data_IF_339334784384
#
_entry.id   IF_339334784384
#
_cell.length_a   1.000
_cell.length_b   1.000
_cell.length_c   1.000
_cell.angle_alpha   90.00
_cell.angle_beta   90.00
_cell.angle_gamma   90.00
#
_symmetry.space_group_name_H-M   'P 1'
#
loop_
_entity.id
_entity.type
_entity.pdbx_description
1 polymer ?
#
# COMPACT_ATOMS: atom_id res chain seq x y z
N UNK A 1 -43.66 14.86 6.34
CA UNK A 1 -42.59 15.28 7.31
C UNK A 1 -41.21 14.90 7.49
N UNK A 2 -40.97 13.51 6.10
CA UNK A 2 -39.17 13.09 7.00
C UNK A 2 -38.37 13.56 5.36
N UNK A 3 -38.41 14.85 4.33
CA UNK A 3 -37.48 15.92 3.82
C UNK A 3 -36.97 16.39 4.37
N UNK A 4 -37.16 17.00 5.72
CA UNK A 4 -36.27 17.89 6.69
C UNK A 4 -35.21 17.24 6.70
N UNK A 5 -34.99 16.56 7.67
CA UNK A 5 -33.83 15.39 8.27
C UNK A 5 -32.35 15.09 6.98
N UNK A 6 -33.61 14.42 5.93
CA UNK A 6 -32.80 14.05 4.50
C UNK A 6 -32.36 15.45 4.16
N UNK A 7 -32.90 16.45 4.03
CA UNK A 7 -32.03 17.76 3.36
C UNK A 7 -31.08 17.87 3.83
N UNK A 8 -31.22 17.98 5.21
CA UNK A 8 -30.25 18.18 6.29
C UNK A 8 -28.81 17.37 6.37
N UNK A 9 -29.24 16.11 6.16
CA UNK A 9 -27.92 15.28 6.14
C UNK A 9 -27.60 15.90 4.84
N UNK A 10 -27.86 16.24 4.15
CA UNK A 10 -27.29 16.18 1.94
C UNK A 10 -26.85 17.69 2.70
N UNK A 11 -27.14 18.77 3.56
CA UNK A 11 -26.54 19.85 3.35
C UNK A 11 -24.98 19.66 3.82
N UNK A 12 -25.46 19.34 5.09
CA UNK A 12 -24.14 18.57 5.80
C UNK A 12 -23.33 17.91 4.99
N UNK A 13 -23.63 16.99 4.17
CA UNK A 13 -22.69 16.30 3.42
C UNK A 13 -21.94 16.69 2.21
N UNK A 14 -23.28 17.83 1.65
CA UNK A 14 -22.81 18.25 0.08
C UNK A 14 -21.44 19.17 0.35
N UNK A 15 -20.52 19.79 1.30
CA UNK A 15 -19.36 20.42 1.38
C UNK A 15 -18.43 19.16 0.57
N UNK A 16 -18.61 17.85 1.58
CA UNK A 16 -17.44 16.79 1.62
C UNK A 16 -17.37 16.36 -0.01
N UNK A 17 -18.18 16.54 -0.57
CA UNK A 17 -18.34 16.01 -2.56
C UNK A 17 -18.42 17.45 -3.18
N UNK A 18 -18.47 18.26 -2.66
CA UNK A 18 -18.31 19.58 -3.67
C UNK A 18 -16.99 20.97 -3.10
N UNK A 19 -16.51 20.46 -1.82
CA UNK A 19 -15.19 20.48 -1.67
C UNK A 19 -14.15 20.00 -2.29
N UNK A 20 -14.10 19.93 -3.78
CA UNK A 20 -13.39 19.66 -4.89
C UNK A 20 -12.73 21.06 -4.84
N UNK A 21 -11.67 22.00 -4.83
CA UNK A 21 -10.56 22.07 -5.37
C UNK A 21 -9.83 23.15 -4.11
N UNK A 22 -8.19 23.44 -4.18
CA UNK A 22 -7.48 24.09 -4.24
C UNK A 22 -6.72 23.35 -2.78
N UNK A 23 -6.40 22.23 -2.50
CA UNK A 23 -4.86 21.20 -2.34
C UNK A 23 -3.58 21.80 -2.95
N UNK A 24 -3.44 23.20 -3.85
CA UNK A 24 -2.20 23.15 -4.61
C UNK A 24 -0.86 22.95 -3.34
N UNK A 25 -0.86 21.80 -2.80
CA UNK A 25 0.29 21.61 -2.07
C UNK A 25 0.99 20.75 -2.73
N UNK A 26 0.56 19.55 -3.82
CA UNK A 26 1.48 19.16 -4.74
C UNK A 26 1.75 20.58 -5.84
N UNK A 27 3.50 21.47 -5.24
CA UNK A 27 4.21 22.14 -6.01
C UNK A 27 4.68 20.59 -6.79
N UNK A 28 4.13 21.18 -8.11
CA UNK A 28 4.96 20.12 -9.01
C UNK A 28 6.23 19.64 -9.15
N UNK A 29 6.44 19.07 -8.44
CA UNK A 29 7.78 18.49 -8.07
C UNK A 29 8.59 18.38 -9.48
N UNK A 30 9.89 19.33 -9.46
CA UNK A 30 10.23 19.24 -10.94
C UNK A 30 10.14 18.42 -11.38
N UNK A 31 9.33 17.98 -12.71
CA UNK A 31 9.03 17.07 -12.83
C UNK A 31 10.55 16.69 -14.68
N UNK A 32 11.45 16.31 -13.72
CA UNK A 32 12.04 15.51 -14.73
C UNK A 32 11.69 15.34 -15.80
N UNK A 33 11.65 15.51 -17.19
CA UNK A 33 10.76 14.53 -18.14
C UNK A 33 11.76 12.74 -18.24
N UNK A 34 10.92 11.77 -18.01
CA UNK A 34 12.20 10.62 -18.04
C UNK A 34 11.83 9.76 -16.63
N UNK A 35 11.65 10.09 -16.07
CA UNK A 35 11.70 9.70 -14.50
C UNK A 35 10.69 9.73 -13.66
N UNK A 36 9.83 8.93 -13.72
CA UNK A 36 8.44 8.38 -12.92
C UNK A 36 8.83 6.95 -12.73
N UNK A 37 8.90 7.28 -11.18
CA UNK A 37 9.03 5.93 -10.26
C UNK A 37 7.02 5.78 -9.88
N UNK A 38 6.89 4.36 -10.61
CA UNK A 38 5.29 4.05 -10.15
C UNK A 38 5.01 2.83 -9.64
N UNK A 39 4.91 3.11 -7.89
CA UNK A 39 4.37 2.29 -6.60
C UNK A 39 2.95 1.96 -7.10
N UNK A 40 2.37 0.58 -6.82
CA UNK A 40 1.06 0.38 -6.76
C UNK A 40 1.31 -0.45 -5.27
N UNK A 41 0.22 0.28 -4.49
CA UNK A 41 -0.31 -0.43 -2.85
C UNK A 41 -1.56 -0.73 -3.38
N UNK A 42 -1.78 -1.78 -3.04
CA UNK A 42 -2.88 -2.67 -3.06
C UNK A 42 -3.63 -4.00 -1.55
N UNK A 43 -4.52 -3.84 -1.04
CA UNK A 43 -5.24 -4.50 -0.55
C UNK A 43 -5.92 -6.00 -1.02
N UNK A 44 -5.57 -6.99 -1.11
CA UNK A 44 -5.92 -7.87 -1.99
C UNK A 44 -7.49 -9.03 -1.24
N UNK A 45 -7.86 -8.73 -0.46
CA UNK A 45 -8.88 -8.93 0.33
C UNK A 45 -8.31 -10.37 0.85
N UNK A 46 -8.13 -10.73 1.87
CA UNK A 46 -7.68 -12.31 2.20
C UNK A 46 -8.91 -13.16 2.15
N UNK A 47 -10.10 -12.73 2.39
CA UNK A 47 -11.61 -13.52 1.68
C UNK A 47 -11.63 -13.55 0.18
N UNK A 48 -11.27 -12.83 -0.52
CA UNK A 48 -11.48 -12.79 -2.21
C UNK A 48 -11.47 -13.94 -2.74
N UNK A 49 -12.36 -14.96 -3.42
CA UNK A 49 -12.15 -16.47 -3.49
C UNK A 49 -11.81 -16.23 -5.37
N UNK A 50 -12.29 -14.76 -5.78
CA UNK A 50 -11.87 -14.61 -7.65
C UNK A 50 -10.92 -13.50 -7.59
N UNK A 51 -9.56 -14.50 -7.60
CA UNK A 51 -8.41 -13.91 -7.90
C UNK A 51 -8.18 -13.31 -9.15
N UNK A 52 -9.02 -13.27 -10.20
CA UNK A 52 -8.54 -13.46 -11.60
C UNK A 52 -8.53 -11.62 -12.21
N UNK A 53 -9.68 -10.94 -11.50
CA UNK A 53 -9.61 -9.35 -11.22
C UNK A 53 -8.44 -8.83 -10.87
N UNK A 54 -8.00 -9.61 -9.76
CA UNK A 54 -6.84 -8.73 -8.58
C UNK A 54 -5.39 -8.67 -9.88
N UNK A 55 -5.21 -9.87 -10.25
CA UNK A 55 -4.04 -10.48 -11.06
C UNK A 55 -4.00 -9.29 -12.27
N UNK A 56 -5.29 -9.12 -13.56
CA UNK A 56 -5.81 -8.55 -14.06
C UNK A 56 -5.31 -7.38 -13.99
N UNK A 57 -5.53 -6.57 -12.75
CA UNK A 57 -5.37 -5.20 -12.23
C UNK A 57 -4.30 -5.21 -12.41
N UNK A 58 -3.51 -6.20 -11.46
CA UNK A 58 -2.03 -5.47 -11.01
C UNK A 58 -1.10 -5.77 -12.58
N UNK A 59 -1.15 -7.01 -13.28
CA UNK A 59 -0.43 -6.65 -14.41
C UNK A 59 -0.61 -5.76 -15.85
N UNK A 60 -1.70 -4.90 -15.37
CA UNK A 60 -2.27 -4.22 -16.08
C UNK A 60 -1.37 -2.46 -15.87
N UNK A 61 -1.10 -2.58 -14.48
CA UNK A 61 -0.56 -1.34 -14.13
C UNK A 61 0.78 -0.25 -14.93
N UNK A 62 1.54 -1.77 -14.76
CA UNK A 62 3.13 -1.42 -15.35
C UNK A 62 3.74 -0.75 -13.94
N UNK A 63 3.47 -1.00 -13.18
CA UNK A 63 4.23 -0.56 -11.78
C UNK A 63 5.87 -1.01 -11.46
N UNK A 64 6.91 -0.33 -10.59
CA UNK A 64 7.95 -0.70 -10.59
C UNK A 64 8.15 -0.78 -9.59
N UNK A 65 7.59 -1.19 -8.54
CA UNK A 65 6.96 -1.78 -7.32
C UNK A 65 5.48 -2.28 -6.82
N UNK A 66 5.67 -3.42 -6.36
CA UNK A 66 4.30 -3.49 -5.81
C UNK A 66 4.39 -4.13 -4.48
N UNK A 67 2.98 -3.45 -3.40
CA UNK A 67 3.31 -3.82 -2.14
C UNK A 67 2.15 -4.05 -2.01
N UNK A 68 1.39 -5.48 -1.81
CA UNK A 68 0.22 -6.39 -1.67
C UNK A 68 0.06 -6.33 0.22
N UNK A 69 -0.97 -6.41 0.34
CA UNK A 69 -1.35 -6.70 1.73
C UNK A 69 -2.60 -7.50 1.73
N UNK A 70 -2.99 -8.23 2.91
CA UNK A 70 -3.59 -8.99 3.12
C UNK A 70 -3.49 -10.68 1.95
N UNK A 71 -1.93 -10.91 1.47
CA UNK A 71 -1.67 -12.14 0.92
C UNK A 71 -1.46 -13.40 2.09
N UNK A 72 -2.43 -14.27 1.86
CA UNK A 72 -2.62 -15.76 2.10
C UNK A 72 -1.70 -16.64 1.48
N UNK A 73 -1.73 -17.71 1.54
CA UNK A 73 -0.71 -18.84 0.92
C UNK A 73 -1.69 -19.05 0.07
N UNK A 74 -2.40 -19.04 -0.21
CA UNK A 74 -3.13 -19.49 -1.95
C UNK A 74 -3.39 -17.98 -2.67
N UNK A 75 -3.19 -16.73 -1.97
CA UNK A 75 -2.85 -15.60 -2.96
C UNK A 75 -1.37 -15.36 -3.08
N UNK A 76 -0.28 -16.31 -2.64
CA UNK A 76 1.09 -15.83 -2.77
C UNK A 76 1.13 -16.68 -4.20
N UNK A 77 0.22 -18.50 -4.27
CA UNK A 77 0.61 -19.48 -4.97
C UNK A 77 0.17 -18.91 -6.49
N UNK A 78 -1.14 -18.32 -5.82
CA UNK A 78 -1.81 -17.48 -7.18
C UNK A 78 -0.79 -16.49 -8.31
N UNK A 79 -0.29 -15.45 -7.21
CA UNK A 79 0.32 -14.61 -7.71
C UNK A 79 1.35 -15.19 -8.26
N UNK A 80 2.06 -16.17 -7.59
CA UNK A 80 3.53 -17.00 -8.78
C UNK A 80 3.20 -17.53 -10.03
N UNK A 81 2.05 -18.00 -10.05
CA UNK A 81 1.61 -18.94 -11.01
C UNK A 81 0.86 -18.07 -12.28
N UNK A 82 0.47 -16.76 -11.96
CA UNK A 82 -0.46 -16.46 -13.01
C UNK A 82 -0.16 -14.82 -13.50
N UNK A 83 1.49 -13.80 -12.21
CA UNK A 83 1.75 -13.03 -12.73
C UNK A 83 2.59 -13.64 -14.04
N UNK A 84 2.65 -12.90 -15.26
CA UNK A 84 3.60 -13.41 -16.25
C UNK A 84 5.13 -12.04 -16.04
N UNK A 85 4.24 -10.68 -15.61
CA UNK A 85 4.93 -9.89 -15.53
C UNK A 85 6.07 -8.92 -14.45
N UNK A 86 5.23 -9.86 -13.19
CA UNK A 86 5.96 -9.21 -11.51
C UNK A 86 6.42 -11.08 -11.26
N UNK A 87 7.70 -10.85 -10.54
CA UNK A 87 8.26 -11.81 -9.37
C UNK A 87 8.10 -11.45 -8.11
N UNK A 88 7.27 -12.41 -6.85
CA UNK A 88 7.64 -11.91 -5.69
C UNK A 88 9.13 -11.73 -5.37
N UNK A 89 9.52 -10.97 -4.62
CA UNK A 89 10.55 -10.72 -4.15
C UNK A 89 10.92 -11.12 -2.26
N UNK A 90 9.70 -10.99 -1.72
CA UNK A 90 9.43 -10.91 -0.36
C UNK A 90 8.13 -10.70 0.07
N UNK A 91 7.85 -12.07 0.63
CA UNK A 91 6.40 -12.66 1.19
C UNK A 91 6.50 -12.73 2.73
N UNK A 92 5.56 -13.24 3.18
CA UNK A 92 4.88 -13.07 4.40
C UNK A 92 3.54 -13.49 4.51
N UNK A 93 3.00 -14.67 3.89
CA UNK A 93 1.56 -14.75 3.51
C UNK A 93 0.85 -15.16 5.09
N UNK A 94 0.00 -14.72 5.58
CA UNK A 94 -1.04 -15.30 6.43
C UNK A 94 -2.47 -15.45 6.02
N UNK A 95 -3.07 -16.27 6.86
CA UNK A 95 -4.32 -16.59 6.48
C UNK A 95 -5.53 -15.54 7.10
N UNK A 96 -4.89 -14.46 8.12
CA UNK A 96 -5.71 -13.28 8.40
C UNK A 96 -5.29 -12.36 7.79
N UNK A 97 -5.59 -10.97 7.85
CA UNK A 97 -5.46 -9.99 7.27
C UNK A 97 -4.56 -8.93 7.99
N UNK A 98 -3.20 -9.66 7.99
CA UNK A 98 -2.13 -9.06 8.01
C UNK A 98 -0.99 -9.53 7.64
N UNK A 99 -1.49 -10.75 6.32
CA UNK A 99 -0.17 -11.10 5.64
C UNK A 99 0.39 -10.16 4.27
N UNK A 100 1.37 -10.34 3.85
CA UNK A 100 1.96 -9.18 2.50
C UNK A 100 2.83 -10.07 2.06
N UNK A 101 2.75 -9.24 0.81
CA UNK A 101 3.67 -9.54 -0.34
C UNK A 101 4.94 -8.19 -0.91
N UNK A 102 5.86 -8.12 -1.39
CA UNK A 102 6.30 -7.58 -2.60
C UNK A 102 6.85 -8.04 -3.59
N UNK A 103 6.28 -7.32 -4.55
CA UNK A 103 6.52 -7.61 -6.34
C UNK A 103 7.40 -6.96 -6.75
N UNK A 104 8.22 -7.32 -7.81
CA UNK A 104 9.16 -6.08 -9.05
C UNK A 104 8.72 -6.75 -10.33
N UNK A 105 9.25 -6.11 -11.03
CA UNK A 105 9.13 -6.66 -12.54
C UNK A 105 10.38 -7.58 -12.82
N UNK A 106 10.10 -8.43 -13.62
CA UNK A 106 10.46 -9.85 -14.48
C UNK A 106 11.50 -9.09 -14.80
N UNK A 107 11.62 -8.34 -15.46
CA UNK A 107 12.40 -7.42 -16.99
C UNK A 107 12.78 -6.79 -15.84
N UNK A 108 14.52 -6.79 -15.37
CA UNK A 108 15.44 -5.62 -14.91
C UNK A 108 14.98 -4.08 -15.43
N UNK A 109 14.51 -3.26 -14.70
CA UNK A 109 14.78 -2.15 -14.80
C UNK A 109 16.27 -1.67 -14.55
N UNK A 110 16.65 -0.64 -15.80
CA UNK A 110 18.15 0.13 -15.91
C UNK A 110 18.13 0.86 -14.40
N UNK A 111 16.76 2.06 -14.13
CA UNK A 111 16.83 2.62 -13.44
C UNK A 111 16.30 2.39 -12.10
N UNK A 112 15.60 1.13 -12.04
CA UNK A 112 15.44 0.55 -10.77
C UNK A 112 16.71 -0.34 -10.23
N UNK A 113 17.20 -0.39 -8.63
CA UNK A 113 17.85 -1.23 -8.02
C UNK A 113 17.47 -1.48 -7.06
N UNK A 114 17.14 -2.93 -6.39
CA UNK A 114 16.75 -3.53 -4.92
C UNK A 114 17.61 -3.40 -4.43
N UNK A 115 17.97 -2.86 -3.57
CA UNK A 115 19.54 -2.96 -2.48
C UNK A 115 18.91 -3.38 -1.57
N UNK A 116 17.74 -3.59 -0.54
CA UNK A 116 17.32 -4.75 0.71
C UNK A 116 16.22 -4.45 0.97
N UNK A 117 15.50 -5.49 1.06
CA UNK A 117 14.21 -5.65 1.83
C UNK A 117 13.74 -6.63 2.74
N UNK A 118 13.18 -6.16 3.48
CA UNK A 118 12.95 -6.54 5.02
C UNK A 118 11.62 -6.89 5.52
N UNK A 119 11.00 -7.42 6.51
CA UNK A 119 9.59 -7.57 6.68
C UNK A 119 9.99 -7.15 8.37
N UNK A 120 9.45 -6.20 8.73
CA UNK A 120 9.88 -5.28 10.16
C UNK A 120 8.28 -4.94 10.65
N UNK A 121 8.18 -4.98 12.09
CA UNK A 121 6.86 -4.06 12.68
C UNK A 121 7.04 -3.25 13.15
N UNK A 122 6.17 -2.03 13.19
CA UNK A 122 6.32 -0.57 13.88
C UNK A 122 5.07 -0.37 14.98
N UNK A 123 5.15 -0.55 15.96
CA UNK A 123 6.38 -0.66 17.05
C UNK A 123 6.51 -2.12 16.81
N UNK A 124 8.07 -2.88 17.51
CA UNK A 124 8.71 -4.37 17.09
C UNK A 124 7.48 -5.16 17.55
N UNK A 125 6.48 -4.95 18.43
CA UNK A 125 5.56 -5.76 19.30
C UNK A 125 4.56 -5.24 18.66
N UNK A 126 4.39 -4.61 17.67
CA UNK A 126 3.02 -4.42 16.64
C UNK A 126 2.89 -5.78 16.19
N UNK A 127 1.44 -6.78 16.16
CA UNK A 127 1.39 -7.55 15.29
C UNK A 127 0.96 -7.57 13.40
N UNK A 128 1.24 -6.26 13.18
CA UNK A 128 1.02 -5.93 11.82
C UNK A 128 2.61 -6.23 11.54
N UNK A 129 2.97 -7.01 10.08
CA UNK A 129 4.13 -6.91 9.65
C UNK A 129 3.86 -6.00 8.98
N UNK A 130 5.23 -4.93 8.28
CA UNK A 130 5.29 -4.01 7.40
C UNK A 130 6.27 -4.81 6.34
N UNK A 131 6.36 -4.31 5.01
CA UNK A 131 7.82 -4.42 4.19
C UNK A 131 8.08 -3.34 4.45
N UNK A 132 9.66 -3.11 4.43
CA UNK A 132 10.64 -2.11 4.68
C UNK A 132 11.25 -2.54 3.42
N UNK A 133 11.52 -1.54 2.31
CA UNK A 133 12.63 -1.81 0.75
C UNK A 133 13.25 -0.56 0.72
N UNK A 134 14.65 -0.98 0.82
CA UNK A 134 15.78 0.43 0.26
C UNK A 134 15.95 -0.25 -1.21
N UNK A 135 15.61 0.78 -2.12
CA UNK A 135 16.23 0.91 -3.68
C UNK A 135 16.76 1.85 -3.82
N UNK A 136 17.68 1.47 -5.50
CA UNK A 136 18.07 2.56 -5.76
C UNK A 136 17.83 3.08 -7.40
N UNK A 137 16.94 4.37 -7.39
CA UNK A 137 16.23 4.42 -7.99
C UNK A 137 17.29 5.64 -9.01
N UNK A 138 17.62 5.66 -10.07
CA UNK A 138 18.42 6.90 -11.08
C UNK A 138 19.71 7.45 -9.86
N UNK A 139 20.40 6.21 -9.44
CA UNK A 139 21.78 6.61 -8.48
C UNK A 139 21.27 6.77 -6.95
N UNK A 140 19.78 7.43 -6.38
CA UNK A 140 19.45 8.05 -5.78
C UNK A 140 18.78 6.95 -5.02
N UNK A 141 19.32 6.81 -3.66
CA UNK A 141 18.84 5.64 -2.58
C UNK A 141 17.32 6.17 -1.76
N UNK A 142 16.58 5.36 -1.76
CA UNK A 142 15.21 5.55 -1.66
C UNK A 142 14.54 4.53 -0.87
N UNK A 143 13.75 5.00 0.48
CA UNK A 143 13.29 3.56 1.40
C UNK A 143 12.34 3.68 1.49
N UNK A 144 11.48 2.68 1.19
CA UNK A 144 9.50 2.70 0.64
C UNK A 144 9.45 1.83 2.09
N UNK A 145 8.10 2.38 2.76
CA UNK A 145 7.37 1.53 3.63
C UNK A 145 6.24 0.92 3.57
N UNK A 146 5.40 -0.16 3.42
CA UNK A 146 4.61 -0.78 3.15
C UNK A 146 3.48 -0.77 4.31
N UNK A 147 3.17 0.37 4.53
CA UNK A 147 2.55 0.24 6.19
C UNK A 147 1.28 -0.33 6.23
N UNK A 148 0.57 -1.31 7.21
CA UNK A 148 -0.34 -2.01 7.62
C UNK A 148 -0.53 -1.44 8.84
N UNK A 149 -2.09 -1.00 9.24
CA UNK A 149 -1.88 -0.59 10.78
C UNK A 149 -3.49 -1.35 11.05
N UNK A 150 -3.20 -1.72 12.11
CA UNK A 150 -4.56 -2.73 12.96
C UNK A 150 -5.69 -1.70 12.63
N UNK A 151 -7.24 -2.13 12.53
CA UNK A 151 -8.09 -1.59 12.34
C UNK A 151 -8.87 -0.92 13.39
N UNK A 152 -9.47 0.11 13.37
CA UNK A 152 -10.24 0.87 14.93
C UNK A 152 -11.53 -0.06 14.98
N UNK A 153 -11.59 -1.01 15.32
CA UNK A 153 -12.68 -2.39 15.60
C UNK A 153 -13.43 -1.68 17.41
N UNK A 154 -12.32 -1.72 17.90
CA UNK A 154 -12.84 -1.38 19.14
C UNK A 154 -11.94 -0.20 19.59
N UNK A 155 -12.14 0.48 21.11
CA UNK A 155 -11.67 1.91 21.59
C UNK A 155 -10.32 1.24 21.89
N UNK A 156 -9.85 0.56 22.09
CA UNK A 156 -8.17 -0.12 22.60
C UNK A 156 -7.72 -0.57 21.46
N UNK A 157 -8.22 -1.27 20.18
CA UNK A 157 -7.54 -1.01 18.73
C UNK A 157 -7.08 0.29 17.71
N UNK A 158 -8.03 1.39 18.85
CA UNK A 158 -7.92 2.42 17.92
C UNK A 158 -7.00 3.11 18.87
N UNK A 159 -6.55 2.98 20.03
CA UNK A 159 -6.04 4.23 20.46
C UNK A 159 -4.32 2.96 20.48
N UNK A 160 -4.41 1.61 20.15
CA UNK A 160 -3.00 1.42 19.54
C UNK A 160 -3.05 1.67 18.07
N UNK A 161 -4.37 2.11 17.10
CA UNK A 161 -3.68 2.18 16.10
C UNK A 161 -2.69 4.07 16.10
N UNK A 162 -3.14 4.76 17.18
CA UNK A 162 -2.26 5.79 17.47
C UNK A 162 -0.78 5.54 17.72
N UNK A 163 -0.44 4.52 18.16
CA UNK A 163 0.59 4.33 18.42
C UNK A 163 1.63 3.48 17.23
N UNK A 164 0.78 3.07 16.47
CA UNK A 164 1.53 2.77 15.37
C UNK A 164 1.82 3.39 14.67
N UNK A 165 0.64 4.51 14.71
CA UNK A 165 1.21 5.89 13.28
C UNK A 165 1.98 6.78 13.67
N UNK A 166 2.78 6.13 15.19
CA UNK A 166 3.45 7.49 16.30
C UNK A 166 4.63 6.84 15.76
N UNK A 167 5.10 5.23 15.83
CA UNK A 167 6.00 4.48 15.63
C UNK A 167 6.31 5.13 14.24
N UNK A 168 5.86 5.20 12.93
CA UNK A 168 5.87 5.13 12.07
C UNK A 168 6.11 6.43 11.41
N UNK A 169 5.70 7.31 12.25
CA UNK A 169 6.15 8.56 12.18
C UNK A 169 7.67 9.06 11.83
N UNK A 170 8.15 8.19 13.46
CA UNK A 170 9.50 8.11 14.21
C UNK A 170 10.44 7.30 12.99
N UNK A 171 10.12 6.67 12.55
CA UNK A 171 10.90 5.61 11.51
C UNK A 171 11.03 6.08 10.38
N UNK A 172 9.74 7.11 9.37
CA UNK A 172 10.31 8.23 8.61
C UNK A 172 11.29 9.52 9.03
N UNK A 173 11.76 9.93 9.86
CA UNK A 173 12.39 10.86 9.96
C UNK A 173 14.07 10.27 10.59
N UNK A 174 14.41 9.10 10.15
CA UNK A 174 15.79 8.36 9.96
C UNK A 174 16.28 8.63 8.92
#
# INVERSE_FOLDING_TARGET
MWCLPLALNLALLAPLFFASAQGSYLEQANHIPGSTFRLLYANLDHSNKDTSQAIRYIEGKNADLVLLQEVTSRWLTTLESNLSRYRVVTSFPKEDSTGLAMLVPIAPSKLLELVATQIIALPPYSGQPLVETTLRWEGTEVVILGLSIIRPQSHDSSAFQDVEFDATAEWSLR
#
